data_IF_420563544457
#
_entry.id   IF_420563544457
#
_cell.length_a   1.000
_cell.length_b   1.000
_cell.length_c   1.000
_cell.angle_alpha   90.00
_cell.angle_beta   90.00
_cell.angle_gamma   90.00
#
_symmetry.space_group_name_H-M   'P 1'
#
loop_
_entity.id
_entity.type
_entity.pdbx_description
1 polymer ?
#
# COMPACT_ATOMS: atom_id res chain seq x y z
N UNK A 1 -0.27 17.80 -4.11
CA UNK A 1 0.23 16.71 -5.08
C UNK A 1 -0.08 15.35 -4.05
N UNK A 2 0.02 15.87 -2.53
CA UNK A 2 -1.23 14.52 -1.77
C UNK A 2 -2.47 13.75 -2.87
N UNK A 3 -3.26 14.69 -2.84
CA UNK A 3 -4.68 14.36 -3.67
C UNK A 3 -4.83 14.06 -5.07
N UNK A 4 -3.44 14.14 -5.78
CA UNK A 4 -2.87 13.89 -7.07
C UNK A 4 -2.42 12.07 -6.56
N UNK A 5 -1.67 11.65 -6.16
CA UNK A 5 -1.51 10.49 -5.40
C UNK A 5 -2.24 9.59 -4.75
N UNK A 6 -3.15 10.35 -4.57
CA UNK A 6 -4.74 9.56 -3.77
C UNK A 6 -5.64 8.98 -4.79
N UNK A 7 -6.04 10.02 -5.67
CA UNK A 7 -6.45 9.62 -6.81
C UNK A 7 -5.97 8.33 -7.62
N UNK A 8 -4.79 8.39 -8.18
CA UNK A 8 -3.92 7.85 -8.57
C UNK A 8 -4.02 6.46 -8.16
N UNK A 9 -3.77 6.34 -6.92
CA UNK A 9 -3.80 5.03 -6.46
C UNK A 9 -4.94 4.40 -6.27
N UNK A 10 -5.92 5.01 -6.10
CA UNK A 10 -7.80 4.85 -6.40
C UNK A 10 -8.16 4.09 -6.69
N UNK A 11 -7.56 5.11 -8.47
CA UNK A 11 -8.49 4.08 -9.84
C UNK A 11 -7.33 3.14 -9.83
N UNK A 12 -5.98 3.08 -10.04
CA UNK A 12 -5.10 1.44 -10.28
C UNK A 12 -6.35 0.70 -9.44
N UNK A 13 -6.26 0.83 -7.96
CA UNK A 13 -6.95 -0.28 -7.38
C UNK A 13 -8.78 -0.69 -7.41
N UNK A 14 -9.20 0.34 -8.25
CA UNK A 14 -10.09 0.22 -8.37
C UNK A 14 -10.74 -0.32 -9.87
N UNK A 15 -9.44 -0.10 -10.40
CA UNK A 15 -9.52 -1.23 -11.84
C UNK A 15 -9.34 -2.58 -11.63
N UNK A 16 -8.24 -2.70 -10.74
CA UNK A 16 -7.78 -4.13 -10.23
C UNK A 16 -8.81 -5.34 -9.67
N UNK A 17 -9.74 -4.34 -8.50
CA UNK A 17 -10.89 -4.44 -7.22
C UNK A 17 -12.25 -5.15 -8.14
N UNK A 18 -12.33 -4.26 -9.19
CA UNK A 18 -13.49 -4.00 -10.07
C UNK A 18 -13.61 -5.28 -10.64
N UNK A 19 -12.51 -5.86 -11.68
CA UNK A 19 -12.01 -6.99 -12.26
C UNK A 19 -12.66 -8.42 -11.60
N UNK A 20 -11.63 -8.11 -10.22
CA UNK A 20 -11.55 -9.34 -8.87
C UNK A 20 -13.14 -9.85 -8.34
N UNK A 21 -13.79 -8.75 -8.68
CA UNK A 21 -15.24 -8.78 -7.74
C UNK A 21 -16.09 -8.68 -8.40
N UNK A 22 -15.97 -8.70 -9.64
CA UNK A 22 -16.91 -7.72 -10.86
C UNK A 22 -18.01 -6.94 -10.38
N UNK A 23 -17.30 -5.74 -10.25
CA UNK A 23 -17.98 -4.27 -9.60
C UNK A 23 -17.64 -3.41 -10.57
N UNK A 24 -18.01 -1.95 -10.28
CA UNK A 24 -17.85 -1.13 -11.45
C UNK A 24 -17.95 0.20 -10.21
N UNK A 25 -17.23 0.51 -9.32
CA UNK A 25 -17.09 1.12 -8.50
C UNK A 25 -15.97 2.45 -9.26
N UNK A 26 -16.54 3.40 -9.13
CA UNK A 26 -15.90 5.04 -9.46
C UNK A 26 -15.37 6.01 -8.34
N UNK A 27 -14.71 6.53 -8.42
CA UNK A 27 -14.07 8.27 -7.81
C UNK A 27 -15.24 9.09 -7.91
N UNK A 28 -16.36 9.27 -6.95
CA UNK A 28 -17.62 9.84 -7.17
C UNK A 28 -16.79 11.81 -6.42
N UNK A 29 -16.19 11.33 -4.92
CA UNK A 29 -15.51 12.31 -4.54
C UNK A 29 -13.88 12.50 -3.75
N UNK A 30 -13.16 13.40 -3.59
CA UNK A 30 -12.37 13.41 -1.79
C UNK A 30 -12.92 14.28 -1.19
N UNK A 31 -13.21 13.66 -0.18
CA UNK A 31 -14.14 14.24 1.06
C UNK A 31 -12.79 15.14 1.81
N UNK A 32 -13.00 15.81 3.03
CA UNK A 32 -12.21 16.08 4.40
C UNK A 32 -12.07 14.98 5.22
N UNK A 33 -11.14 15.37 5.75
CA UNK A 33 -11.06 13.96 7.30
C UNK A 33 -12.01 14.77 8.30
N UNK A 34 -12.84 13.83 9.11
CA UNK A 34 -12.35 12.85 9.11
C UNK A 34 -12.64 11.75 8.27
N UNK A 35 -13.51 12.11 7.31
CA UNK A 35 -13.69 11.14 6.34
C UNK A 35 -12.18 10.77 5.22
N UNK A 36 -12.42 9.62 5.02
CA UNK A 36 -10.91 8.62 4.32
C UNK A 36 -11.12 9.12 2.71
N UNK A 37 -9.98 9.25 2.54
CA UNK A 37 -9.08 9.87 1.29
C UNK A 37 -10.07 9.72 -0.05
N UNK A 38 -11.00 8.80 -0.52
CA UNK A 38 -11.52 8.56 -1.02
C UNK A 38 -13.27 7.99 -1.08
N UNK A 39 -14.54 8.71 -1.71
CA UNK A 39 -15.59 8.28 -1.82
C UNK A 39 -15.89 7.76 -3.42
N UNK A 40 -16.35 6.35 -2.98
CA UNK A 40 -16.71 5.21 -4.77
C UNK A 40 -17.89 5.18 -4.68
N UNK A 41 -18.57 5.20 -5.86
CA UNK A 41 -19.89 4.61 -5.64
C UNK A 41 -19.53 3.97 -7.17
N UNK A 42 -20.39 2.32 -7.01
CA UNK A 42 -20.97 1.86 -8.21
C UNK A 42 -22.08 1.93 -8.82
N UNK A 43 -22.33 2.62 -10.05
CA UNK A 43 -23.43 3.11 -10.77
C UNK A 43 -24.62 1.69 -10.92
N UNK A 44 -23.82 0.83 -11.26
CA UNK A 44 -24.87 -0.62 -11.28
C UNK A 44 -26.11 -0.70 -9.69
N UNK A 45 -25.11 -0.61 -8.48
CA UNK A 45 -25.63 -1.46 -7.59
C UNK A 45 -25.88 0.30 -6.69
N UNK A 46 -25.53 1.03 -6.71
CA UNK A 46 -25.77 2.43 -5.99
C UNK A 46 -24.78 1.70 -4.20
N UNK A 47 -23.92 0.94 -4.17
CA UNK A 47 -23.34 0.77 -3.29
C UNK A 47 -22.25 1.93 -3.17
N UNK A 48 -21.75 1.62 -1.58
CA UNK A 48 -20.86 3.12 -1.29
C UNK A 48 -19.37 2.41 -0.90
N UNK A 49 -18.41 2.76 -1.70
CA UNK A 49 -16.96 2.24 -0.78
C UNK A 49 -16.18 3.40 -0.51
N UNK A 50 -15.52 3.51 0.55
CA UNK A 50 -14.69 4.31 0.79
C UNK A 50 -12.90 3.85 1.34
N UNK A 51 -12.63 4.65 0.33
CA UNK A 51 -10.97 3.77 0.41
C UNK A 51 -10.29 5.40 1.13
N UNK A 52 -9.30 4.80 2.24
CA UNK A 52 -8.20 5.35 2.77
C UNK A 52 -6.85 4.96 2.37
N UNK A 53 -5.87 6.06 1.13
CA UNK A 53 -4.75 5.50 0.62
C UNK A 53 -3.31 6.56 1.44
N UNK A 54 -2.34 5.35 1.23
CA UNK A 54 -1.09 5.59 1.92
C UNK A 54 -0.24 5.29 0.94
N UNK A 55 0.74 5.68 0.66
CA UNK A 55 2.02 4.77 -0.27
C UNK A 55 3.22 4.51 1.03
N UNK A 56 3.63 3.11 0.77
CA UNK A 56 4.82 2.63 1.43
C UNK A 56 5.59 3.72 1.70
N UNK A 57 6.45 3.96 0.58
CA UNK A 57 7.19 5.18 0.49
C UNK A 57 6.84 6.75 0.88
N UNK A 58 7.24 7.40 1.37
CA UNK A 58 7.01 8.55 0.95
C UNK A 58 8.02 9.27 -0.14
N UNK A 59 8.92 8.71 -0.67
CA UNK A 59 9.72 9.48 -1.52
C UNK A 59 10.44 8.25 -2.33
N UNK A 60 11.06 8.57 -3.33
CA UNK A 60 11.70 7.31 -4.23
C UNK A 60 13.24 7.43 -3.89
N UNK A 61 13.62 8.08 -2.61
CA UNK A 61 15.10 8.26 -2.43
C UNK A 61 14.81 7.37 -1.31
N UNK A 62 13.82 7.02 -0.33
CA UNK A 62 13.86 6.10 0.69
C UNK A 62 13.23 4.38 -0.24
N UNK A 63 12.94 4.64 -1.05
CA UNK A 63 12.50 3.25 -1.76
C UNK A 63 13.83 3.22 -2.05
N UNK A 64 14.64 4.03 -2.36
CA UNK A 64 16.17 3.89 -3.63
C UNK A 64 17.35 3.24 -2.64
N UNK A 65 16.88 3.42 -1.25
CA UNK A 65 18.56 2.71 -0.50
C UNK A 65 17.66 1.26 -0.39
N UNK A 66 17.22 0.95 -0.44
CA UNK A 66 16.30 -0.62 0.10
C UNK A 66 16.59 -1.28 -1.33
N UNK A 67 16.28 -0.90 -2.83
CA UNK A 67 16.30 -0.98 -4.03
C UNK A 67 18.20 -1.50 -3.97
N UNK A 68 18.89 0.07 -3.30
CA UNK A 68 20.44 -0.03 -4.00
C UNK A 68 20.54 -1.76 -2.79
N UNK A 69 20.26 -1.63 -1.82
CA UNK A 69 20.78 -2.67 -0.94
C UNK A 69 20.44 -3.83 -1.58
N UNK A 70 19.12 -4.32 -1.75
CA UNK A 70 18.51 -5.91 -2.70
C UNK A 70 19.42 -6.17 -3.51
N UNK A 71 20.20 -4.58 -4.00
CA UNK A 71 21.04 -4.86 -5.54
C UNK A 71 22.11 -5.18 -5.04
N UNK A 72 22.53 -5.59 -3.98
CA UNK A 72 23.90 -5.25 -3.49
C UNK A 72 24.85 -4.12 -4.25
N UNK A 73 23.90 -2.85 -4.25
CA UNK A 73 24.74 -1.63 -4.55
C UNK A 73 25.31 -1.02 -3.05
N UNK A 74 26.47 -0.79 -2.62
CA UNK A 74 26.83 0.02 -2.11
C UNK A 74 27.10 1.82 -1.59
N UNK A 75 26.34 2.25 -0.89
CA UNK A 75 26.43 3.26 -1.00
C UNK A 75 27.87 4.29 -0.33
N UNK A 76 27.58 5.37 -0.50
CA UNK A 76 28.71 6.08 0.22
C UNK A 76 28.62 6.39 1.07
N UNK A 77 27.37 6.94 1.50
CA UNK A 77 26.71 7.57 2.40
C UNK A 77 27.06 6.91 4.41
N UNK A 78 28.13 6.65 4.39
CA UNK A 78 28.16 6.36 6.01
C UNK A 78 27.13 6.28 7.27
N UNK A 79 26.57 7.36 7.41
CA UNK A 79 26.14 7.68 8.50
C UNK A 79 24.52 7.41 8.08
N UNK A 80 24.04 7.25 6.77
CA UNK A 80 22.43 6.91 6.38
C UNK A 80 22.81 5.17 6.11
N UNK A 81 23.71 4.72 6.02
CA UNK A 81 24.33 3.29 5.62
C UNK A 81 24.32 2.45 7.16
N UNK A 82 24.50 3.54 8.25
CA UNK A 82 24.62 2.99 9.56
C UNK A 82 23.23 2.92 10.04
N UNK A 83 22.23 3.48 9.78
CA UNK A 83 20.87 3.55 10.66
C UNK A 83 19.99 2.52 9.77
N UNK A 84 20.11 2.55 8.36
CA UNK A 84 19.30 1.01 7.81
C UNK A 84 20.76 -0.07 7.79
N UNK A 85 21.59 -0.19 8.34
CA UNK A 85 22.41 -1.44 8.09
C UNK A 85 22.20 -2.04 9.79
N UNK A 86 21.72 -0.94 10.70
CA UNK A 86 21.19 -1.65 11.90
C UNK A 86 19.86 -2.64 12.00
N UNK A 87 18.93 -2.46 11.04
CA UNK A 87 17.75 -3.02 10.62
C UNK A 87 18.19 -4.10 9.92
N UNK A 88 18.55 -3.53 8.44
CA UNK A 88 18.30 -3.84 7.43
C UNK A 88 19.89 -4.94 7.14
N UNK A 89 21.05 -5.37 8.20
CA UNK A 89 21.87 -6.25 8.00
C UNK A 89 21.84 -7.52 8.20
N UNK A 90 20.14 -8.21 8.43
CA UNK A 90 19.87 -9.44 8.14
C UNK A 90 18.93 -9.98 7.06
N UNK A 91 18.42 -8.76 6.80
CA UNK A 91 17.40 -9.16 5.64
C UNK A 91 16.41 -7.87 4.94
N UNK A 92 16.48 -7.53 3.48
CA UNK A 92 16.14 -6.35 2.84
C UNK A 92 14.08 -6.68 3.11
N UNK A 93 13.98 -7.98 3.39
CA UNK A 93 12.39 -8.13 3.49
C UNK A 93 11.70 -7.59 4.77
N UNK A 94 12.56 -7.86 5.72
CA UNK A 94 12.40 -7.60 7.22
C UNK A 94 12.02 -6.03 7.01
N UNK A 95 12.67 -5.40 6.44
CA UNK A 95 13.09 -3.84 6.68
C UNK A 95 11.72 -3.49 5.99
N UNK A 96 11.05 -4.09 4.70
CA UNK A 96 10.01 -3.65 4.15
C UNK A 96 8.78 -4.01 4.59
N UNK A 97 8.82 -5.34 5.61
CA UNK A 97 7.81 -6.05 6.22
C UNK A 97 7.58 -4.67 7.59
N UNK A 98 8.20 -4.34 8.48
CA UNK A 98 8.53 -3.50 9.57
C UNK A 98 7.92 -1.97 9.11
N UNK A 99 8.22 -2.03 7.69
CA UNK A 99 7.46 -0.25 7.29
C UNK A 99 6.12 -0.71 6.62
N UNK A 100 5.73 -2.27 6.06
CA UNK A 100 4.78 -2.03 6.12
C UNK A 100 3.40 -2.21 7.00
N UNK A 101 4.24 -2.57 8.40
CA UNK A 101 3.36 -3.19 9.62
C UNK A 101 3.20 -1.46 10.02
N UNK A 102 4.54 -0.72 9.94
CA UNK A 102 3.98 0.67 10.71
C UNK A 102 3.05 1.33 10.19
N UNK A 103 2.77 1.33 8.54
CA UNK A 103 1.76 1.85 7.39
C UNK A 103 0.17 1.43 8.45
N UNK A 104 0.15 0.40 7.90
CA UNK A 104 -0.92 -0.90 8.38
C UNK A 104 -1.16 -0.17 9.83
N UNK A 105 -0.43 0.19 10.90
CA UNK A 105 -0.70 0.22 12.51
C UNK A 105 -0.90 1.73 12.97
N UNK A 106 -0.19 2.49 12.26
CA UNK A 106 -0.79 4.01 11.97
C UNK A 106 -1.67 4.26 11.25
N UNK A 107 -2.59 3.73 10.45
CA UNK A 107 -3.84 3.94 9.69
C UNK A 107 -4.97 3.27 10.69
N UNK A 108 -4.62 2.39 11.02
CA UNK A 108 -5.51 1.55 12.30
C UNK A 108 -5.89 2.21 13.48
N UNK A 109 -4.81 3.25 13.21
CA UNK A 109 -5.43 4.07 14.81
C UNK A 109 -5.87 5.30 14.64
N UNK A 110 -5.98 5.69 13.55
CA UNK A 110 -6.89 6.63 12.55
C UNK A 110 -8.29 6.48 13.30
N UNK A 111 -9.06 7.45 13.38
CA UNK A 111 -10.80 7.29 14.04
C UNK A 111 -11.35 8.20 12.59
N UNK A 112 -11.48 7.39 11.56
CA UNK A 112 -12.06 7.60 10.86
C UNK A 112 -14.07 7.71 10.80
N UNK A 113 -14.56 8.63 10.09
CA UNK A 113 -15.86 8.83 10.08
C UNK A 113 -16.71 8.44 8.13
N UNK A 114 -17.34 7.11 8.45
CA UNK A 114 -17.75 6.97 7.30
C UNK A 114 -19.11 6.22 7.05
N UNK A 115 -20.18 6.01 6.56
CA UNK A 115 -21.24 5.31 6.00
C UNK A 115 -21.37 3.91 5.87
N UNK A 116 -19.82 3.52 4.95
CA UNK A 116 -19.91 2.64 4.29
C UNK A 116 -18.30 1.45 4.95
N UNK A 117 -18.33 0.69 4.42
CA UNK A 117 -16.85 -0.14 4.80
C UNK A 117 -16.18 0.59 4.20
N UNK A 118 -15.02 0.84 4.59
CA UNK A 118 -13.51 1.48 4.46
C UNK A 118 -12.36 0.01 4.39
N UNK A 119 -11.89 0.53 2.70
CA UNK A 119 -10.81 -0.24 2.89
C UNK A 119 -9.73 0.65 2.81
N UNK A 120 -8.63 0.34 3.15
CA UNK A 120 -7.06 0.42 2.87
C UNK A 120 -6.40 0.11 1.61
N UNK A 121 -5.61 0.76 1.49
CA UNK A 121 -5.07 1.19 0.23
C UNK A 121 -3.55 1.49 0.20
N UNK A 122 -2.72 0.42 0.09
CA UNK A 122 -1.32 0.99 0.37
C UNK A 122 -0.97 0.33 -0.90
N UNK A 123 -0.25 1.88 -1.65
CA UNK A 123 0.72 1.82 -3.09
C UNK A 123 1.97 1.83 -2.81
N UNK A 124 2.74 1.03 -3.31
CA UNK A 124 4.39 0.61 -3.41
C UNK A 124 4.53 0.26 -4.76
N UNK A 125 5.30 1.36 -4.75
CA UNK A 125 6.81 0.83 -6.24
C UNK A 125 7.55 -0.36 -6.08
N UNK A 126 7.64 -0.89 -4.90
CA UNK A 126 8.75 -1.49 -3.87
C UNK A 126 9.93 -2.25 -5.48
N UNK A 127 11.11 -2.28 -5.14
CA UNK A 127 12.31 -3.46 -6.29
C UNK A 127 11.61 -4.52 -6.20
N UNK A 128 10.82 -5.44 -5.94
CA UNK A 128 11.09 -6.92 -5.43
C UNK A 128 10.64 -7.36 -6.92
N UNK A 129 10.96 -8.32 -7.09
CA UNK A 129 11.39 -8.99 -8.64
C UNK A 129 9.71 -10.01 -8.80
N UNK A 130 9.11 -9.84 -7.88
CA UNK A 130 7.97 -11.07 -8.25
C UNK A 130 6.89 -10.53 -7.07
N UNK A 131 5.83 -10.50 -7.52
CA UNK A 131 3.95 -10.66 -6.51
C UNK A 131 4.24 -11.96 -6.27
N UNK A 132 4.53 -13.01 -6.27
CA UNK A 132 4.51 -14.56 -5.93
C UNK A 132 5.63 -14.16 -4.48
N UNK A 133 6.51 -13.82 -4.33
CA UNK A 133 7.88 -13.45 -3.18
C UNK A 133 7.05 -12.91 -2.38
N UNK A 134 6.79 -11.66 -2.63
CA UNK A 134 5.75 -10.49 -1.72
C UNK A 134 4.77 -11.03 -0.93
N UNK A 135 4.00 -12.19 -2.05
CA UNK A 135 2.84 -12.57 -1.04
C UNK A 135 2.92 -13.72 0.38
N UNK A 136 3.79 -14.94 -0.34
CA UNK A 136 4.21 -16.00 0.53
C UNK A 136 4.69 -15.52 1.90
N UNK A 137 5.81 -14.47 1.74
CA UNK A 137 6.01 -13.90 2.98
C UNK A 137 5.45 -12.83 3.63
N UNK A 138 4.67 -11.88 2.85
CA UNK A 138 3.05 -11.01 3.47
C UNK A 138 2.56 -11.66 4.41
N UNK A 139 1.77 -12.77 3.16
CA UNK A 139 0.72 -12.92 4.30
C UNK A 139 1.22 -14.53 5.35
N UNK A 140 2.22 -14.92 5.58
CA UNK A 140 3.01 -15.68 6.74
C UNK A 140 3.17 -14.41 7.72
N UNK A 141 3.79 -13.01 7.98
CA UNK A 141 4.66 -12.58 8.78
C UNK A 141 3.76 -11.03 8.97
N UNK A 142 2.44 -10.85 8.25
CA UNK A 142 2.10 -9.69 8.48
C UNK A 142 1.07 -9.78 9.89
N UNK A 143 0.85 -9.05 10.76
CA UNK A 143 0.15 -9.67 11.74
C UNK A 143 -0.70 -8.08 12.28
N UNK A 144 -2.27 -8.16 11.48
CA UNK A 144 -2.97 -6.87 11.82
C UNK A 144 -3.04 -7.15 12.97
N UNK A 145 -3.27 -5.59 13.61
CA UNK A 145 -4.10 -5.22 15.26
C UNK A 145 -5.57 -6.53 15.40
N UNK A 146 -6.00 -6.86 15.99
CA UNK A 146 -7.28 -7.70 16.09
C UNK A 146 -8.49 -6.60 15.98
N UNK A 147 -8.26 -5.48 16.26
CA UNK A 147 -9.87 -4.62 16.09
C UNK A 147 -8.97 -4.02 15.46
N UNK A 148 -9.07 -3.58 13.70
CA UNK A 148 -9.07 -2.18 12.74
C UNK A 148 -10.50 -1.85 12.64
N UNK A 149 -10.38 -0.47 12.16
CA UNK A 149 -11.96 -0.02 11.31
C UNK A 149 -11.67 -0.18 10.07
N UNK A 150 -11.08 -0.90 9.41
CA UNK A 150 -11.21 -1.63 8.20
C UNK A 150 -11.85 -2.50 7.59
N UNK A 151 -13.03 -2.51 6.22
CA UNK A 151 -13.37 -4.15 5.99
C UNK A 151 -12.54 -4.73 5.23
N UNK A 152 -11.24 -4.31 4.95
CA UNK A 152 -10.05 -5.01 4.63
C UNK A 152 -9.04 -4.23 4.22
N UNK A 153 -7.61 -4.89 3.77
CA UNK A 153 -6.30 -3.66 3.47
C UNK A 153 -5.74 -4.41 2.34
N UNK A 154 -5.58 -3.78 1.44
CA UNK A 154 -4.85 -4.17 -0.05
C UNK A 154 -3.51 -3.06 0.25
N UNK A 155 -2.53 -4.39 -0.67
CA UNK A 155 -1.19 -3.79 -1.39
C UNK A 155 -1.55 -3.36 -3.01
N UNK A 156 -1.57 -2.53 -3.18
CA UNK A 156 -1.48 -2.02 -5.00
C UNK A 156 -0.01 -2.42 -5.29
N UNK A 157 0.81 -3.32 -5.89
CA UNK A 157 2.37 -3.47 -6.09
C UNK A 157 2.64 -3.14 -8.03
N UNK A 158 3.84 -2.47 -7.57
CA UNK A 158 3.70 -2.37 -9.02
C UNK A 158 4.80 -3.35 -9.45
N UNK A 159 4.44 -4.28 -10.56
CA UNK A 159 5.58 -5.52 -11.35
C UNK A 159 6.59 -4.83 -11.98
N UNK A 160 7.66 -5.03 -11.56
CA UNK A 160 8.72 -4.08 -12.68
C UNK A 160 9.05 -5.24 -14.13
N UNK A 161 8.75 -6.77 -13.75
CA UNK A 161 9.16 -7.35 -14.64
C UNK A 161 8.01 -7.82 -15.94
N UNK A 162 7.11 -7.02 -15.47
CA UNK A 162 5.73 -7.43 -16.27
C UNK A 162 5.71 -5.16 -17.30
N UNK A 163 7.15 -5.00 -17.74
CA UNK A 163 6.28 -3.66 -18.19
C UNK A 163 5.47 -2.66 -17.62
N UNK A 164 5.46 -2.96 -15.88
CA UNK A 164 5.26 -2.08 -15.07
C UNK A 164 3.39 -1.90 -14.81
N UNK A 165 3.18 -3.47 -15.08
CA UNK A 165 1.83 -3.70 -14.74
C UNK A 165 1.53 -3.42 -13.13
N UNK A 166 0.47 -3.33 -12.81
CA UNK A 166 0.09 -3.21 -11.32
C UNK A 166 -0.30 -4.86 -11.01
N UNK A 167 -0.61 -5.13 -9.42
CA UNK A 167 -1.18 -6.16 -8.87
C UNK A 167 -2.29 -5.76 -7.84
N UNK A 168 -2.96 -6.69 -7.22
CA UNK A 168 -3.63 -6.18 -5.92
C UNK A 168 -3.45 -7.59 -5.19
N UNK A 169 -2.62 -7.29 -3.91
CA UNK A 169 -2.98 -8.48 -3.22
C UNK A 169 -3.80 -8.23 -2.04
N UNK A 170 -4.74 -9.28 -1.63
CA UNK A 170 -5.49 -8.80 -0.50
C UNK A 170 -4.92 -9.51 0.39
N UNK A 171 -4.74 -8.44 1.72
CA UNK A 171 -3.96 -9.50 3.05
C UNK A 171 -5.34 -9.57 4.31
N UNK A 172 -6.29 -9.18 4.35
CA UNK A 172 -7.42 -9.24 5.22
C UNK A 172 -8.79 -9.05 4.13
#
# INVERSE_FOLDING_TARGET
MKRLIESTWGERFLKLYNVQHSTSFRITSQPNPPEPDLKCEDPGSGDVLFLEITELWENDADAKDLYDLVRGIVTEDEQLHRKLAEDARKDPYDAYFNRLMDRIYEKCSCRYVASGPIILVIGDKSPFSSVTEVQEEILSNIRIPDEHPFAGISLVLLEPSTYGEYRLLQIV
#
